data_IF_247824757178
#
_entry.id   IF_247824757178
#
_cell.length_a   1.000
_cell.length_b   1.000
_cell.length_c   1.000
_cell.angle_alpha   90.00
_cell.angle_beta   90.00
_cell.angle_gamma   90.00
#
_symmetry.space_group_name_H-M   'P 1'
#
loop_
_entity.id
_entity.type
_entity.pdbx_description
1 polymer ?
#
# COMPACT_ATOMS: atom_id res chain seq x y z
N UNK A 1 9.68 -3.72 35.55
CA UNK A 1 10.39 -2.38 35.07
C UNK A 1 9.21 -1.62 34.65
N UNK A 2 8.95 -0.62 34.83
CA UNK A 2 7.56 0.21 34.85
C UNK A 2 8.21 0.91 33.11
N UNK A 3 7.63 0.59 31.57
CA UNK A 3 7.70 0.96 30.52
C UNK A 3 6.84 2.26 30.63
N UNK A 4 7.76 3.13 30.85
CA UNK A 4 7.25 4.95 30.42
C UNK A 4 6.97 5.05 28.69
N UNK A 5 5.80 5.20 28.26
CA UNK A 5 5.35 5.43 26.81
C UNK A 5 6.23 6.60 26.66
N UNK A 6 6.77 6.84 25.34
CA UNK A 6 6.98 8.03 24.50
C UNK A 6 5.87 8.18 23.89
N UNK A 7 4.95 9.53 24.85
CA UNK A 7 4.25 10.08 23.95
C UNK A 7 4.53 10.89 23.32
N UNK A 8 5.30 10.79 21.60
CA UNK A 8 5.16 11.69 20.43
C UNK A 8 3.75 12.53 20.64
N UNK A 9 3.83 13.76 21.26
CA UNK A 9 2.84 14.61 21.19
C UNK A 9 3.25 15.44 19.90
N UNK A 10 2.16 14.92 18.29
CA UNK A 10 2.23 15.95 17.69
C UNK A 10 1.23 17.06 18.55
N UNK A 11 2.24 17.72 18.49
CA UNK A 11 1.37 18.99 18.94
C UNK A 11 0.85 19.43 17.61
N UNK A 12 -0.56 19.52 17.15
CA UNK A 12 -1.46 19.80 16.75
C UNK A 12 -1.29 21.38 16.85
N UNK A 13 -0.62 22.62 16.66
CA UNK A 13 -1.10 23.72 16.52
C UNK A 13 -2.25 23.93 15.72
N UNK A 14 -3.28 24.42 16.85
CA UNK A 14 -4.84 24.95 15.93
C UNK A 14 -3.98 26.14 15.42
N UNK A 15 -3.96 26.27 14.06
CA UNK A 15 -3.92 27.51 13.43
C UNK A 15 -4.94 27.72 13.08
N UNK A 16 -5.36 29.36 13.56
CA UNK A 16 -6.84 29.62 13.56
C UNK A 16 -6.58 30.14 12.08
N UNK A 17 -7.16 29.00 11.04
CA UNK A 17 -7.67 29.43 9.93
C UNK A 17 -8.64 30.29 9.59
N UNK A 18 -8.61 31.22 8.57
CA UNK A 18 -9.56 31.98 8.28
C UNK A 18 -9.81 31.10 7.48
N UNK A 19 -11.44 31.23 7.53
CA UNK A 19 -12.55 30.02 6.95
C UNK A 19 -12.54 31.11 5.54
N UNK A 20 -11.79 32.08 5.43
CA UNK A 20 -12.11 32.67 4.20
C UNK A 20 -10.69 32.65 2.74
N UNK A 21 -9.81 32.13 3.44
CA UNK A 21 -8.66 31.38 2.17
C UNK A 21 -8.91 29.70 2.26
N UNK A 22 -9.50 29.13 2.63
CA UNK A 22 -9.73 27.79 2.53
C UNK A 22 -10.47 27.45 1.39
N UNK A 23 -10.55 26.49 0.53
CA UNK A 23 -11.09 26.07 -0.73
C UNK A 23 -11.13 24.32 -0.24
N UNK A 24 -12.55 23.67 -0.11
CA UNK A 24 -13.39 22.92 -0.05
C UNK A 24 -13.56 22.31 -1.48
N UNK A 25 -12.97 20.47 -1.69
CA UNK A 25 -13.50 19.96 -2.38
C UNK A 25 -14.08 18.62 -2.37
N UNK A 26 -14.90 17.94 -2.85
CA UNK A 26 -15.50 16.82 -3.03
C UNK A 26 -15.26 16.10 -3.96
N UNK A 27 -14.69 14.75 -3.85
CA UNK A 27 -14.59 13.70 -5.00
C UNK A 27 -15.00 12.24 -4.92
N UNK A 28 -14.79 11.73 -5.85
CA UNK A 28 -14.83 10.04 -5.51
C UNK A 28 -15.26 9.83 -7.04
N UNK A 29 -16.25 8.26 -6.97
CA UNK A 29 -16.69 7.97 -8.15
C UNK A 29 -17.69 6.66 -7.77
N UNK A 30 -18.50 6.25 -8.04
CA UNK A 30 -19.24 5.31 -7.90
C UNK A 30 -18.96 3.94 -9.37
N UNK A 31 -18.31 2.66 -8.40
CA UNK A 31 -17.94 1.48 -9.40
C UNK A 31 -18.75 0.82 -9.01
N UNK A 32 -19.37 -0.14 -10.14
CA UNK A 32 -20.30 -1.58 -9.69
C UNK A 32 -18.80 -2.71 -10.30
N UNK A 33 -18.60 -3.83 -9.97
CA UNK A 33 -18.07 -4.96 -10.29
C UNK A 33 -18.83 -6.06 -10.68
N UNK A 34 -18.94 -6.89 -11.72
CA UNK A 34 -19.21 -8.12 -11.96
C UNK A 34 -18.52 -9.11 -12.19
N UNK A 35 -18.46 -10.04 -11.42
CA UNK A 35 -17.08 -11.12 -11.45
C UNK A 35 -17.51 -12.49 -11.83
N UNK A 36 -17.20 -13.04 -12.79
CA UNK A 36 -17.76 -14.60 -13.23
C UNK A 36 -16.14 -15.15 -12.41
N UNK A 37 -16.06 -16.28 -11.69
CA UNK A 37 -14.66 -16.55 -11.10
C UNK A 37 -14.95 -17.82 -11.15
N UNK A 38 -13.75 -18.94 -11.24
CA UNK A 38 -13.39 -20.36 -11.59
C UNK A 38 -12.60 -20.89 -11.11
N UNK A 39 -12.50 -21.83 -10.10
CA UNK A 39 -11.85 -22.53 -9.69
C UNK A 39 -11.61 -23.49 -9.28
N UNK A 40 -10.37 -24.30 -9.69
CA UNK A 40 -10.17 -25.92 -9.80
C UNK A 40 -9.91 -26.73 -8.72
N UNK A 41 -10.19 -26.10 -7.33
CA UNK A 41 -9.65 -26.77 -6.16
C UNK A 41 -10.15 -26.11 -4.52
N UNK A 42 -11.67 -26.23 -5.17
CA UNK A 42 -12.48 -25.39 -4.22
C UNK A 42 -13.08 -23.92 -4.21
N UNK A 43 -13.72 -23.25 -3.35
CA UNK A 43 -14.11 -21.99 -3.49
C UNK A 43 -12.91 -21.45 -2.50
N UNK A 44 -12.78 -19.81 -3.24
CA UNK A 44 -12.10 -18.92 -2.29
C UNK A 44 -13.15 -18.40 -1.64
N UNK A 45 -12.90 -17.97 -0.02
CA UNK A 45 -13.72 -17.71 1.07
C UNK A 45 -14.31 -16.48 0.66
N UNK A 46 -15.52 -15.91 1.51
CA UNK A 46 -16.08 -14.77 0.90
C UNK A 46 -15.35 -13.53 1.41
N UNK A 47 -14.94 -12.62 0.62
CA UNK A 47 -14.48 -11.09 1.25
C UNK A 47 -12.94 -10.50 -0.55
N UNK A 48 -12.04 -10.34 0.70
CA UNK A 48 -10.86 -9.67 -0.87
C UNK A 48 -10.26 -10.51 -1.76
N UNK A 49 -10.60 -11.84 -1.44
CA UNK A 49 -10.25 -13.05 -2.97
C UNK A 49 -11.07 -13.39 -3.84
N UNK A 50 -12.36 -12.79 -3.31
CA UNK A 50 -13.52 -12.64 -4.32
C UNK A 50 -13.68 -11.84 -5.14
N UNK A 51 -13.71 -10.54 -4.70
CA UNK A 51 -13.90 -9.20 -5.20
C UNK A 51 -12.95 -8.70 -5.84
N UNK A 52 -11.87 -9.28 -5.84
CA UNK A 52 -10.68 -9.04 -6.76
C UNK A 52 -9.16 -9.81 -6.60
N UNK A 53 -8.29 -10.21 -7.65
CA UNK A 53 -7.48 -11.16 -7.29
C UNK A 53 -6.58 -10.61 -6.33
N UNK A 54 -6.28 -11.79 -5.74
CA UNK A 54 -5.02 -11.51 -4.35
C UNK A 54 -4.59 -12.56 -4.23
N UNK A 55 -3.01 -12.97 -4.53
CA UNK A 55 -2.69 -14.10 -4.69
C UNK A 55 -2.62 -15.22 -3.54
N UNK A 56 -2.23 -14.65 -2.24
CA UNK A 56 -1.98 -15.48 -1.09
C UNK A 56 -3.40 -15.83 -0.56
N UNK A 57 -4.79 -15.82 -0.43
CA UNK A 57 -6.12 -16.39 -0.76
C UNK A 57 -6.29 -17.39 -1.64
N UNK A 58 -6.04 -17.74 -2.60
CA UNK A 58 -6.16 -18.93 -3.56
C UNK A 58 -5.19 -20.32 -2.53
N UNK A 59 -6.40 -20.75 -2.41
CA UNK A 59 -5.66 -22.54 -1.46
C UNK A 59 -5.80 -23.54 -2.62
N UNK A 60 -4.12 -24.17 -2.90
CA UNK A 60 -4.32 -25.78 -3.20
C UNK A 60 -4.91 -26.58 -2.49
N UNK A 61 -5.69 -27.12 -3.17
CA UNK A 61 -6.92 -28.23 -2.60
C UNK A 61 -6.88 -29.40 -3.75
N UNK A 62 -7.80 -30.07 -3.25
CA UNK A 62 -8.41 -31.58 -4.00
C UNK A 62 -9.67 -31.15 -4.13
N UNK A 63 -10.17 -30.18 -3.88
CA UNK A 63 -11.87 -30.25 -3.58
C UNK A 63 -12.06 -29.89 -4.98
N UNK A 64 -13.73 -30.12 -5.32
CA UNK A 64 -14.52 -30.11 -6.84
C UNK A 64 -13.97 -28.57 -7.13
N UNK A 65 -13.99 -28.62 -8.58
CA UNK A 65 -14.37 -26.84 -8.96
C UNK A 65 -15.92 -26.82 -8.76
N UNK A 66 -15.35 -25.58 -8.76
CA UNK A 66 -16.17 -24.33 -8.11
C UNK A 66 -16.61 -23.16 -9.19
N UNK A 67 -17.52 -22.61 -9.62
CA UNK A 67 -17.65 -21.25 -10.58
C UNK A 67 -18.80 -20.25 -9.61
N UNK A 68 -18.63 -19.00 -9.40
CA UNK A 68 -19.21 -18.20 -8.76
C UNK A 68 -19.20 -17.24 -9.89
N UNK A 69 -20.37 -15.77 -9.16
CA UNK A 69 -20.79 -14.92 -9.55
C UNK A 69 -20.62 -13.57 -8.18
N UNK A 70 -20.25 -13.41 -8.28
CA UNK A 70 -20.13 -11.91 -7.10
C UNK A 70 -20.48 -10.60 -8.31
N UNK A 71 -20.86 -9.79 -7.32
CA UNK A 71 -21.57 -8.41 -7.43
C UNK A 71 -21.40 -7.72 -6.48
N UNK A 72 -20.26 -6.50 -6.52
CA UNK A 72 -19.95 -5.30 -5.52
C UNK A 72 -19.88 -3.67 -6.02
N UNK A 73 -20.41 -2.88 -4.92
CA UNK A 73 -20.21 -1.46 -5.33
C UNK A 73 -19.09 -1.16 -4.37
N UNK A 74 -18.23 -2.08 -3.72
CA UNK A 74 -17.27 -2.21 -2.18
C UNK A 74 -16.35 -0.77 -2.78
N UNK A 75 -16.04 -1.34 -4.38
CA UNK A 75 -14.71 -0.21 -5.02
C UNK A 75 -15.03 1.50 -4.61
N UNK A 76 -16.29 1.83 -4.78
CA UNK A 76 -16.87 3.42 -5.07
C UNK A 76 -15.89 3.64 -4.19
N UNK A 77 -15.41 4.58 -4.23
CA UNK A 77 -14.82 6.11 -3.36
C UNK A 77 -15.18 7.34 -3.13
N UNK A 78 -15.37 8.08 -2.31
CA UNK A 78 -15.72 9.35 -2.18
C UNK A 78 -14.20 10.18 -1.19
N UNK A 79 -14.01 11.16 -1.45
CA UNK A 79 -13.09 12.12 -0.55
C UNK A 79 -13.14 13.56 -0.32
N UNK A 80 -12.80 13.88 0.40
CA UNK A 80 -12.32 15.47 0.88
C UNK A 80 -11.51 16.20 0.53
N UNK A 81 -11.16 17.11 0.27
CA UNK A 81 -10.10 17.87 0.43
C UNK A 81 -9.92 19.28 0.62
N UNK A 82 -8.96 19.76 1.13
CA UNK A 82 -9.22 21.49 1.97
C UNK A 82 -7.34 21.52 1.30
N UNK A 83 -7.79 23.25 1.27
CA UNK A 83 -6.35 23.69 0.62
C UNK A 83 -6.74 25.21 1.15
N UNK A 84 -5.28 25.25 2.62
CA UNK A 84 -5.52 26.63 2.93
C UNK A 84 -4.51 27.16 2.56
N UNK A 85 -4.63 28.20 1.60
CA UNK A 85 -3.67 29.62 1.91
C UNK A 85 -3.41 30.01 2.85
N UNK A 86 -1.46 29.93 3.03
CA UNK A 86 -1.32 30.25 4.63
C UNK A 86 -0.43 31.75 4.31
N UNK A 87 -0.29 31.69 3.14
CA UNK A 87 0.45 33.07 3.03
C UNK A 87 2.14 32.59 2.23
N UNK A 88 2.57 33.53 1.48
CA UNK A 88 4.25 33.65 1.31
C UNK A 88 4.17 32.57 -0.09
N UNK A 89 3.09 32.32 -0.95
CA UNK A 89 2.81 31.10 -1.77
C UNK A 89 3.05 30.01 -1.54
N UNK A 90 2.22 29.45 -0.30
CA UNK A 90 2.46 28.20 0.79
C UNK A 90 1.02 27.72 0.71
N UNK A 91 0.84 26.71 1.23
CA UNK A 91 -0.62 26.06 1.54
C UNK A 91 -0.37 24.93 1.94
N UNK A 92 -1.19 25.00 2.81
CA UNK A 92 -1.78 23.71 3.51
C UNK A 92 -2.82 22.66 3.02
N UNK A 93 -2.43 21.36 2.74
CA UNK A 93 -3.34 20.85 2.06
C UNK A 93 -3.70 19.35 2.57
N UNK A 94 -5.30 19.24 3.11
CA UNK A 94 -5.14 18.22 4.02
C UNK A 94 -6.73 17.13 3.03
N UNK A 95 -6.33 15.89 3.45
CA UNK A 95 -6.63 15.00 2.19
C UNK A 95 -7.46 13.75 2.88
N UNK A 96 -8.49 13.21 2.76
CA UNK A 96 -9.32 11.87 3.44
C UNK A 96 -9.72 11.54 2.25
N UNK A 97 -10.01 10.23 1.98
CA UNK A 97 -10.73 8.75 0.85
C UNK A 97 -10.86 7.77 1.52
N UNK A 98 -12.09 7.41 1.45
CA UNK A 98 -12.81 5.99 2.11
C UNK A 98 -13.02 5.69 0.54
N UNK A 99 -12.96 3.79 1.22
CA UNK A 99 -13.54 2.96 0.29
C UNK A 99 -14.40 2.06 1.44
N UNK A 100 -14.81 0.71 0.43
CA UNK A 100 -15.71 -0.23 0.97
C UNK A 100 -15.15 -1.31 1.00
N UNK A 101 -13.99 -1.53 0.50
CA UNK A 101 -13.18 -2.89 0.30
C UNK A 101 -12.59 -3.45 1.72
N UNK A 102 -12.62 -4.91 1.59
CA UNK A 102 -11.58 -5.37 2.90
C UNK A 102 -12.44 -4.89 3.96
N UNK A 103 -13.63 -4.09 4.48
CA UNK A 103 -14.09 -3.71 5.43
C UNK A 103 -15.41 -4.59 6.05
N UNK A 104 -15.05 -4.83 7.12
CA UNK A 104 -16.48 -5.81 7.40
C UNK A 104 -17.53 -5.79 7.45
N UNK A 105 -18.64 -7.05 7.34
CA UNK A 105 -19.51 -7.10 6.59
C UNK A 105 -20.34 -7.87 5.81
N UNK A 106 -21.11 -8.05 5.37
CA UNK A 106 -21.80 -8.82 4.88
C UNK A 106 -22.68 -8.86 3.42
N UNK A 107 -23.24 -9.83 2.90
CA UNK A 107 -23.93 -9.17 1.29
C UNK A 107 -25.56 -10.30 1.76
N UNK A 108 -25.85 -10.94 3.01
CA UNK A 108 -26.99 -11.57 3.17
C UNK A 108 -28.32 -11.02 2.50
N UNK A 109 -28.28 -9.95 3.37
CA UNK A 109 -29.71 -8.76 3.37
C UNK A 109 -29.25 -7.76 2.92
N UNK A 110 -28.40 -7.06 3.15
CA UNK A 110 -28.26 -5.40 2.75
C UNK A 110 -27.10 -5.08 1.84
N UNK A 111 -26.03 -5.81 1.68
CA UNK A 111 -24.84 -5.62 1.16
C UNK A 111 -23.94 -4.67 1.92
N UNK A 112 -24.35 -4.71 3.46
CA UNK A 112 -23.64 -3.47 4.54
C UNK A 112 -22.43 -3.96 4.64
N UNK A 113 -21.68 -2.62 4.58
CA UNK A 113 -19.91 -2.64 4.79
C UNK A 113 -19.42 -1.94 5.11
N UNK A 114 -18.98 -2.05 6.01
CA UNK A 114 -17.71 -0.87 6.62
C UNK A 114 -17.27 0.17 5.54
N UNK A 115 -17.02 1.31 5.88
CA UNK A 115 -16.06 1.97 5.35
C UNK A 115 -14.53 1.83 5.69
N UNK A 116 -13.68 2.19 5.03
CA UNK A 116 -12.24 1.66 5.28
C UNK A 116 -11.72 3.03 4.61
N UNK A 117 -10.74 3.29 5.54
CA UNK A 117 -9.44 4.50 5.57
C UNK A 117 -8.65 3.98 4.48
N UNK A 118 -8.34 5.33 2.84
CA UNK A 118 -7.48 4.84 2.39
C UNK A 118 -6.28 5.32 2.12
N UNK A 119 -6.36 6.82 2.01
CA UNK A 119 -5.57 8.04 2.93
C UNK A 119 -6.48 8.55 3.85
N UNK A 120 -5.29 9.64 4.50
CA UNK A 120 -5.86 10.70 5.76
C UNK A 120 -4.53 10.80 6.14
N UNK A 121 -4.07 12.50 5.25
CA UNK A 121 -2.90 13.19 5.57
C UNK A 121 -3.17 15.18 5.46
N UNK A 122 -2.06 15.57 5.79
CA UNK A 122 -1.79 16.77 5.62
C UNK A 122 -0.49 16.86 5.06
N UNK A 123 -0.11 18.15 4.51
CA UNK A 123 0.78 18.44 3.31
C UNK A 123 1.33 19.85 3.35
N UNK A 124 2.39 20.16 3.66
CA UNK A 124 2.68 21.62 3.56
C UNK A 124 4.32 21.95 3.09
N UNK A 125 4.80 22.18 2.12
CA UNK A 125 6.24 22.87 1.92
C UNK A 125 6.85 21.65 2.05
N UNK A 126 6.69 20.46 1.26
CA UNK A 126 7.51 18.90 0.96
C UNK A 126 7.31 18.46 2.08
N UNK A 127 6.71 18.88 3.11
CA UNK A 127 6.18 17.99 4.26
C UNK A 127 5.62 17.25 4.14
N UNK A 128 4.77 15.75 4.69
CA UNK A 128 3.29 14.88 4.49
C UNK A 128 3.60 14.17 5.68
N UNK A 129 2.64 14.42 6.42
CA UNK A 129 2.20 13.93 7.58
C UNK A 129 0.77 12.90 7.64
N UNK A 130 0.93 11.47 7.78
CA UNK A 130 -0.40 10.72 7.56
C UNK A 130 -0.34 9.33 7.04
N UNK A 131 -1.65 8.75 6.66
CA UNK A 131 -1.75 7.44 5.93
C UNK A 131 -1.80 8.49 3.97
N UNK A 132 -0.96 7.43 3.78
CA UNK A 132 -0.93 7.24 1.88
C UNK A 132 -0.47 6.30 1.87
N UNK A 133 -0.19 6.75 0.47
CA UNK A 133 0.72 5.54 -0.43
C UNK A 133 1.92 5.21 -0.21
N UNK A 134 2.58 4.23 0.48
CA UNK A 134 3.97 4.02 0.62
C UNK A 134 4.96 4.94 -0.37
N UNK A 135 6.42 5.70 0.19
CA UNK A 135 7.23 6.63 -0.84
C UNK A 135 7.89 5.45 -1.66
N UNK A 136 8.14 3.85 -1.03
CA UNK A 136 8.83 3.12 -1.93
C UNK A 136 7.53 2.29 -3.31
N UNK A 137 6.27 2.96 -3.22
CA UNK A 137 5.28 2.45 -4.33
C UNK A 137 5.46 3.64 -5.19
N UNK A 138 5.46 3.48 -6.60
CA UNK A 138 5.31 4.10 -7.64
C UNK A 138 3.61 3.84 -8.45
N UNK A 139 2.90 4.86 -7.80
CA UNK A 139 1.36 4.88 -8.25
C UNK A 139 1.37 4.67 -10.02
N UNK A 140 2.25 5.89 -10.56
CA UNK A 140 2.34 5.98 -11.90
C UNK A 140 2.73 4.60 -12.77
N UNK A 141 3.19 3.90 -12.42
CA UNK A 141 3.17 2.52 -13.03
C UNK A 141 2.43 1.40 -12.89
N UNK A 142 0.96 1.74 -11.84
CA UNK A 142 0.14 0.70 -11.99
C UNK A 142 -0.61 0.74 -13.50
N UNK A 143 -1.00 -0.43 -14.23
CA UNK A 143 -1.65 -0.54 -15.67
C UNK A 143 -2.78 -0.12 -15.09
N UNK A 144 -3.80 0.01 -16.32
CA UNK A 144 -4.77 -0.07 -16.16
C UNK A 144 -5.60 -1.54 -16.16
N UNK A 145 -6.98 -2.33 -15.36
CA UNK A 145 -6.98 -3.02 -14.73
C UNK A 145 -7.94 -3.39 -14.92
N UNK A 146 -9.47 -4.08 -15.30
CA UNK A 146 -11.01 -4.47 -14.96
C UNK A 146 -10.73 -4.91 -13.53
N UNK A 147 -9.59 -5.72 -13.01
CA UNK A 147 -9.27 -5.75 -11.64
C UNK A 147 -9.24 -5.19 -11.22
N UNK A 148 -8.98 -4.57 -9.78
CA UNK A 148 -8.97 -3.58 -8.78
C UNK A 148 -7.28 -3.12 -9.02
N UNK A 149 -5.85 -3.73 -9.12
CA UNK A 149 -4.76 -3.67 -8.92
C UNK A 149 -3.85 -4.02 -10.64
N UNK A 150 -4.84 -5.41 -10.87
CA UNK A 150 -4.13 -5.60 -12.33
C UNK A 150 -2.79 -6.96 -11.98
N UNK A 151 -1.85 -6.60 -12.25
CA UNK A 151 -0.71 -7.61 -11.74
C UNK A 151 -0.20 -7.54 -9.98
N UNK A 152 -1.38 -7.80 -9.54
CA UNK A 152 -1.69 -7.99 -8.04
C UNK A 152 0.39 -9.39 -7.38
N UNK A 153 0.34 -10.15 -7.85
CA UNK A 153 1.57 -10.79 -7.93
C UNK A 153 2.72 -10.41 -7.41
N UNK A 154 2.95 -9.27 -8.61
CA UNK A 154 4.15 -8.66 -8.46
C UNK A 154 4.32 -7.11 -8.57
N UNK A 155 2.91 -6.72 -8.07
CA UNK A 155 2.88 -5.01 -7.47
C UNK A 155 3.22 -4.61 -6.11
N UNK A 156 4.21 -3.51 -6.04
CA UNK A 156 4.17 -3.20 -4.96
C UNK A 156 3.04 -2.39 -4.47
N UNK A 157 1.94 -2.72 -3.65
CA UNK A 157 1.25 -2.28 -3.45
C UNK A 157 0.43 -2.06 -2.09
N UNK A 158 1.09 -0.65 -1.16
CA UNK A 158 0.94 -0.71 0.22
C UNK A 158 0.62 1.12 0.97
N UNK A 159 -0.25 1.00 1.31
CA UNK A 159 -0.25 2.46 2.20
C UNK A 159 0.18 2.47 3.63
N UNK A 160 0.57 3.42 3.99
CA UNK A 160 1.62 3.80 5.56
C UNK A 160 1.04 4.87 6.18
N UNK A 161 0.77 4.30 7.16
CA UNK A 161 1.08 6.13 7.82
C UNK A 161 2.56 6.60 8.48
N UNK A 162 2.69 7.82 7.88
CA UNK A 162 4.36 7.93 7.80
C UNK A 162 4.47 9.05 7.96
N UNK A 163 5.69 10.06 7.96
CA UNK A 163 6.19 11.29 7.62
C UNK A 163 6.97 11.49 6.67
N UNK A 164 6.49 11.89 5.88
CA UNK A 164 7.60 12.17 4.38
C UNK A 164 8.17 13.59 4.17
N UNK A 165 9.49 14.01 3.77
CA UNK A 165 9.56 15.26 3.03
C UNK A 165 10.47 14.93 1.70
N UNK A 166 9.79 15.58 1.00
CA UNK A 166 10.17 15.90 -0.58
C UNK A 166 11.30 17.10 -0.70
N UNK A 167 12.15 16.55 -1.25
CA UNK A 167 13.02 17.42 -1.58
C UNK A 167 13.44 18.08 -3.03
N UNK A 168 12.60 18.24 -4.58
CA UNK A 168 12.62 18.26 -5.36
C UNK A 168 12.06 16.72 -6.43
N UNK A 169 13.01 16.09 -6.97
CA UNK A 169 12.86 14.49 -7.29
C UNK A 169 13.46 13.38 -6.23
N UNK A 170 13.90 13.83 -4.95
CA UNK A 170 13.92 13.06 -3.85
C UNK A 170 13.33 12.93 -2.90
N UNK A 171 12.05 11.94 -2.71
CA UNK A 171 11.34 11.55 -0.95
C UNK A 171 12.29 11.06 -0.16
N UNK A 172 12.03 11.24 1.14
CA UNK A 172 12.54 10.83 2.13
C UNK A 172 11.30 10.17 3.16
N UNK A 173 10.97 8.63 3.14
CA UNK A 173 9.88 8.31 4.16
C UNK A 173 10.36 7.25 5.20
N UNK A 174 9.76 8.15 6.91
CA UNK A 174 9.61 7.12 7.95
C UNK A 174 8.42 6.66 7.96
N UNK A 175 8.16 5.49 7.57
CA UNK A 175 6.89 4.74 7.46
C UNK A 175 6.64 3.52 8.85
N UNK A 176 5.18 3.67 9.02
CA UNK A 176 4.68 2.26 10.18
C UNK A 176 5.70 1.08 10.06
N UNK A 177 6.07 0.77 11.02
CA UNK A 177 7.04 -0.22 11.29
C UNK A 177 5.60 -2.03 11.45
N UNK A 178 5.78 -2.81 10.33
CA UNK A 178 5.22 -3.96 10.82
C UNK A 178 5.69 -5.17 9.82
N UNK A 179 6.01 -6.65 10.56
CA UNK A 179 6.78 -7.98 10.45
C UNK A 179 5.33 -8.69 9.92
N UNK A 180 5.47 -9.30 8.83
CA UNK A 180 4.63 -9.83 8.51
C UNK A 180 5.16 -11.80 8.24
N UNK A 181 4.62 -12.99 9.03
CA UNK A 181 5.12 -14.35 8.68
C UNK A 181 5.33 -14.81 10.36
N UNK A 182 6.48 -16.14 9.86
CA UNK A 182 6.70 -16.30 11.18
C UNK A 182 5.13 -17.27 12.39
N UNK A 183 4.16 -17.02 11.83
CA UNK A 183 2.86 -17.66 12.83
C UNK A 183 2.71 -16.04 13.93
N UNK A 184 3.27 -16.07 14.47
CA UNK A 184 3.14 -14.14 15.46
C UNK A 184 3.58 -13.22 14.39
N UNK A 185 3.04 -12.77 13.47
CA UNK A 185 3.58 -11.25 13.23
C UNK A 185 3.92 -10.38 14.43
N UNK A 186 4.78 -10.00 14.31
CA UNK A 186 5.96 -8.64 14.80
C UNK A 186 4.92 -7.59 14.56
N UNK A 187 4.49 -6.58 15.86
CA UNK A 187 3.87 -5.56 16.03
C UNK A 187 4.34 -4.55 16.85
N UNK A 188 5.98 -4.56 17.13
CA UNK A 188 6.52 -4.36 18.38
C UNK A 188 7.79 -3.89 17.93
N UNK A 189 7.94 -3.46 16.32
CA UNK A 189 9.16 -2.70 16.06
C UNK A 189 9.02 -1.42 16.43
N UNK A 190 9.89 -1.16 16.70
CA UNK A 190 10.34 0.24 17.34
C UNK A 190 11.35 1.30 16.36
N UNK A 191 11.47 0.88 15.06
CA UNK A 191 12.30 1.68 14.11
C UNK A 191 11.78 1.97 13.13
N UNK A 192 10.95 2.92 12.78
CA UNK A 192 10.22 2.86 11.41
C UNK A 192 11.12 2.19 10.21
N UNK A 193 10.38 1.97 9.48
CA UNK A 193 10.53 1.63 8.11
C UNK A 193 11.30 2.55 7.01
N UNK A 194 12.19 2.78 6.72
CA UNK A 194 13.05 3.96 6.01
C UNK A 194 13.02 4.09 4.77
N UNK A 195 12.04 4.81 3.73
CA UNK A 195 11.84 4.75 2.18
C UNK A 195 12.93 5.85 1.75
N UNK A 196 13.26 5.57 0.31
CA UNK A 196 13.79 6.80 -0.03
C UNK A 196 12.82 6.26 -1.44
N UNK A 197 12.34 7.32 -2.43
CA UNK A 197 12.24 7.30 -4.23
C UNK A 197 12.95 8.72 -4.45
N UNK A 198 13.56 8.32 -6.14
CA UNK A 198 13.92 9.54 -6.90
C UNK A 198 12.92 9.15 -8.14
N UNK A 199 12.59 10.82 -8.19
CA UNK A 199 11.83 10.55 -10.00
C UNK A 199 13.34 10.78 -11.06
N UNK A 200 13.28 10.32 -11.90
CA UNK A 200 13.66 10.56 -12.98
C UNK A 200 12.85 10.47 -14.84
N UNK A 201 13.13 11.67 -14.94
CA UNK A 201 12.58 12.16 -16.24
C UNK A 201 13.99 11.83 -17.19
N UNK A 202 13.22 10.95 -18.11
CA UNK A 202 14.63 10.49 -19.32
C UNK A 202 13.43 11.07 -20.83
N UNK A 203 13.79 11.69 -21.13
CA UNK A 203 12.94 11.92 -22.47
C UNK A 203 11.27 11.42 -22.58
N UNK A 204 10.57 10.39 -23.29
CA UNK A 204 9.14 10.24 -23.16
C UNK A 204 9.19 9.32 -21.62
N UNK A 205 9.93 9.25 -20.73
CA UNK A 205 10.30 7.99 -19.49
C UNK A 205 9.74 8.87 -18.56
N UNK A 206 8.91 8.89 -17.60
CA UNK A 206 8.42 9.03 -16.19
C UNK A 206 8.98 7.60 -15.05
N UNK A 207 10.14 7.44 -15.02
CA UNK A 207 11.02 6.08 -13.99
C UNK A 207 10.56 6.67 -12.86
N UNK A 208 10.64 5.67 -11.56
CA UNK A 208 11.02 5.96 -10.31
C UNK A 208 11.80 5.32 -9.89
N UNK A 209 12.99 4.99 -9.37
CA UNK A 209 14.18 4.34 -8.11
C UNK A 209 13.41 4.40 -7.00
N UNK A 210 13.42 3.28 -5.74
CA UNK A 210 13.14 3.35 -4.22
C UNK A 210 13.62 2.43 -3.82
N UNK A 211 14.22 2.69 -2.58
CA UNK A 211 14.61 1.94 -1.82
C UNK A 211 14.47 1.99 -0.57
N UNK A 212 14.46 0.57 0.10
CA UNK A 212 14.02 0.36 1.28
C UNK A 212 14.42 -0.41 1.89
N UNK A 213 14.67 0.29 3.83
CA UNK A 213 15.02 -0.14 4.98
C UNK A 213 14.64 -0.43 5.89
N UNK A 214 14.06 -1.96 6.84
CA UNK A 214 13.51 -2.05 7.99
C UNK A 214 14.05 -2.79 8.74
N UNK A 215 13.34 -2.77 10.31
CA UNK A 215 14.09 -4.05 11.47
C UNK A 215 12.70 -4.58 11.33
N UNK A 216 12.87 -5.72 11.20
CA UNK A 216 11.73 -6.67 11.18
C UNK A 216 11.70 -7.88 12.91
N UNK A 217 10.57 -7.70 13.15
CA UNK A 217 10.72 -8.41 14.43
C UNK A 217 9.97 -9.77 14.78
N UNK A 218 10.18 -10.24 15.67
CA UNK A 218 9.29 -12.05 15.82
C UNK A 218 8.94 -11.58 17.22
N UNK A 219 7.68 -11.46 17.64
CA UNK A 219 7.16 -11.34 18.86
C UNK A 219 7.07 -12.99 19.54
N UNK A 220 7.36 -13.92 18.96
CA UNK A 220 7.40 -15.63 19.89
C UNK A 220 8.49 -15.42 21.01
N UNK A 221 8.65 -16.67 21.55
CA UNK A 221 9.74 -16.81 22.57
C UNK A 221 10.92 -17.57 21.47
N UNK A 222 12.11 -17.09 21.68
CA UNK A 222 13.36 -17.84 20.58
C UNK A 222 13.96 -17.96 22.18
N UNK A 223 14.77 -19.32 21.95
CA UNK A 223 15.94 -19.67 23.02
C UNK A 223 16.95 -18.34 23.25
N UNK A 224 17.39 -17.93 22.15
CA UNK A 224 18.28 -17.17 21.60
C UNK A 224 17.84 -15.67 21.64
N UNK A 225 16.90 -14.99 22.47
CA UNK A 225 16.51 -13.47 22.52
C UNK A 225 16.88 -12.73 20.95
N UNK A 226 17.24 -13.24 20.01
CA UNK A 226 17.60 -13.10 18.56
C UNK A 226 16.08 -12.45 17.68
N UNK A 227 15.25 -11.96 18.41
CA UNK A 227 13.72 -11.92 17.79
C UNK A 227 13.87 -10.90 16.80
N UNK A 228 15.17 -10.24 16.25
CA UNK A 228 14.76 -9.10 15.13
C UNK A 228 15.89 -9.47 13.91
N UNK A 229 15.78 -8.99 12.91
CA UNK A 229 16.43 -9.10 11.79
C UNK A 229 16.50 -7.74 10.88
N UNK A 230 17.26 -7.61 9.42
CA UNK A 230 16.77 -6.75 8.76
C UNK A 230 16.87 -6.75 7.33
N UNK A 231 15.38 -6.16 7.28
CA UNK A 231 14.76 -6.29 5.85
C UNK A 231 15.39 -5.03 4.77
N UNK A 232 15.41 -5.18 3.64
CA UNK A 232 16.19 -4.42 2.95
C UNK A 232 15.71 -4.65 1.56
N UNK A 233 15.21 -3.49 0.33
CA UNK A 233 14.57 -3.66 -0.56
C UNK A 233 14.93 -2.40 -1.61
N UNK A 234 14.90 -3.05 -3.13
CA UNK A 234 14.98 -1.67 -4.51
C UNK A 234 14.00 -2.15 -5.26
N UNK A 235 13.40 -0.86 -5.82
CA UNK A 235 12.62 -0.62 -6.89
C UNK A 235 13.04 -0.30 -7.97
N UNK A 236 12.60 -0.26 -9.07
CA UNK A 236 12.92 0.60 -10.14
C UNK A 236 11.26 0.26 -11.15
N UNK A 237 10.36 1.25 -11.41
CA UNK A 237 9.49 1.44 -11.78
C UNK A 237 9.11 2.74 -12.79
N UNK A 238 8.46 2.32 -13.46
CA UNK A 238 8.09 3.48 -14.68
C UNK A 238 6.80 3.66 -15.52
N UNK A 239 6.83 4.24 -16.39
CA UNK A 239 6.25 4.42 -17.40
C UNK A 239 6.86 5.21 -18.78
N UNK A 240 6.80 4.38 -19.88
CA UNK A 240 7.44 5.05 -21.15
C UNK A 240 6.52 5.45 -21.97
N UNK A 241 5.84 6.58 -22.74
CA UNK A 241 5.63 6.82 -24.36
C UNK A 241 5.72 6.44 -25.52
N UNK A 242 5.10 5.50 -25.82
CA UNK A 242 5.36 4.61 -26.93
C UNK A 242 4.78 5.93 -28.67
N UNK A 243 4.18 7.00 -28.81
CA UNK A 243 3.90 8.08 -29.58
C UNK A 243 2.83 8.09 -28.50
N UNK A 244 1.22 7.33 -28.90
CA UNK A 244 0.39 7.73 -28.28
C UNK A 244 -0.13 6.51 -27.02
N UNK A 245 0.21 5.61 -27.24
CA UNK A 245 0.77 4.00 -26.17
C UNK A 245 1.29 4.37 -25.13
N UNK A 246 1.69 3.68 -24.43
CA UNK A 246 2.15 3.52 -22.92
C UNK A 246 2.34 2.51 -22.26
N UNK A 247 3.73 1.78 -22.51
CA UNK A 247 4.45 0.40 -21.53
C UNK A 247 4.36 1.14 -20.28
N UNK A 248 4.13 0.31 -19.19
CA UNK A 248 4.44 0.46 -17.83
C UNK A 248 5.09 -0.54 -16.81
N UNK A 249 6.11 -0.55 -16.32
CA UNK A 249 6.69 -1.34 -15.70
C UNK A 249 7.05 -1.37 -14.05
N UNK A 250 7.24 -2.56 -13.45
CA UNK A 250 7.74 -2.44 -12.14
C UNK A 250 8.66 -3.30 -11.72
N UNK A 251 10.15 -3.29 -11.55
CA UNK A 251 10.98 -4.57 -10.67
C UNK A 251 11.20 -4.18 -9.52
N UNK A 252 10.90 -5.34 -8.31
CA UNK A 252 11.35 -5.34 -7.05
C UNK A 252 12.15 -6.67 -6.88
N UNK A 253 13.24 -6.13 -6.07
CA UNK A 253 13.99 -7.07 -4.96
C UNK A 253 14.53 -7.10 -3.68
N UNK A 254 14.55 -7.92 -3.22
CA UNK A 254 15.25 -7.68 -1.58
C UNK A 254 14.55 -9.13 -0.83
N UNK A 255 15.09 -8.72 0.66
CA UNK A 255 14.84 -9.70 1.48
C UNK A 255 13.94 -9.31 2.53
N UNK A 256 13.29 -9.72 3.14
CA UNK A 256 11.98 -8.97 4.20
C UNK A 256 11.13 -7.58 3.67
N UNK A 257 10.75 -8.05 2.70
CA UNK A 257 10.37 -7.17 1.75
C UNK A 257 8.50 -7.83 1.42
N UNK A 258 8.15 -8.69 1.88
CA UNK A 258 6.87 -9.67 1.09
C UNK A 258 5.38 -8.85 1.83
N UNK A 259 5.50 -7.63 2.92
CA UNK A 259 4.65 -6.95 3.49
C UNK A 259 4.03 -5.71 2.34
N UNK A 260 4.98 -5.48 1.18
CA UNK A 260 5.12 -4.37 0.27
C UNK A 260 4.84 -4.98 -1.10
N UNK A 261 4.99 -6.17 -1.42
CA UNK A 261 4.79 -6.77 -2.43
C UNK A 261 3.97 -7.96 -2.93
N UNK A 262 3.29 -8.33 -3.46
CA UNK A 262 2.14 -9.29 -3.92
C UNK A 262 1.41 -9.50 -2.82
N UNK A 263 0.60 -8.06 -2.34
CA UNK A 263 -0.75 -7.82 -1.27
C UNK A 263 -0.34 -9.18 -0.21
N UNK A 264 1.04 -9.03 0.19
CA UNK A 264 1.23 -10.62 0.94
C UNK A 264 1.86 -11.59 0.96
N UNK A 265 1.93 -11.97 -0.39
CA UNK A 265 2.18 -13.25 -0.94
C UNK A 265 3.13 -13.88 -0.72
N UNK A 266 3.84 -13.41 0.38
CA UNK A 266 5.15 -13.80 0.77
C UNK A 266 5.22 -13.19 2.07
N UNK A 267 5.51 -14.03 3.03
CA UNK A 267 5.94 -13.57 4.49
C UNK A 267 7.15 -12.76 4.17
N UNK A 268 7.46 -11.71 5.59
CA UNK A 268 8.61 -10.80 5.40
C UNK A 268 9.96 -12.03 6.05
N UNK A 269 9.36 -12.80 6.96
CA UNK A 269 10.19 -13.81 7.58
C UNK A 269 9.61 -14.68 7.83
N UNK A 270 10.78 -16.08 8.17
CA UNK A 270 10.38 -17.02 8.20
C UNK A 270 11.37 -17.62 9.46
N UNK A 271 11.12 -18.46 10.14
CA UNK A 271 12.15 -19.36 11.02
C UNK A 271 12.87 -20.15 10.40
N UNK A 272 13.85 -20.78 10.60
CA UNK A 272 14.29 -21.81 10.69
C UNK A 272 15.42 -22.29 11.31
N UNK A 273 14.91 -23.43 12.21
CA UNK A 273 15.09 -23.54 13.49
C UNK A 273 14.81 -22.46 14.45
N UNK A 274 15.91 -21.99 15.36
CA UNK A 274 15.58 -20.52 16.31
C UNK A 274 15.95 -19.50 15.68
N UNK A 275 16.71 -19.54 14.34
CA UNK A 275 16.62 -18.12 13.80
C UNK A 275 15.93 -17.63 13.00
N UNK A 276 15.36 -16.18 12.86
CA UNK A 276 14.67 -15.65 11.95
C UNK A 276 15.69 -15.54 11.21
N UNK A 277 15.04 -15.43 9.78
CA UNK A 277 15.68 -15.30 8.68
C UNK A 277 14.62 -14.46 7.76
N UNK A 278 14.56 -13.21 7.13
CA UNK A 278 14.32 -12.48 6.06
C UNK A 278 14.15 -12.75 5.01
N UNK A 279 13.14 -12.94 4.75
CA UNK A 279 12.00 -13.88 3.18
C UNK A 279 12.58 -13.22 1.88
N UNK A 280 13.88 -13.79 0.83
CA UNK A 280 13.92 -13.21 -0.15
C UNK A 280 12.77 -12.76 -1.25
N UNK A 281 12.82 -11.83 -1.84
CA UNK A 281 11.14 -11.62 -2.70
C UNK A 281 11.83 -10.34 -3.80
N UNK A 282 11.67 -11.48 -5.25
CA UNK A 282 11.97 -11.00 -6.47
C UNK A 282 10.36 -11.08 -7.00
N UNK A 283 10.41 -9.54 -7.37
CA UNK A 283 9.06 -9.47 -8.18
C UNK A 283 8.99 -8.71 -9.49
N UNK A 284 8.47 -8.69 -10.65
CA UNK A 284 8.28 -7.90 -11.92
C UNK A 284 7.10 -7.95 -12.45
N UNK A 285 6.52 -7.10 -13.14
CA UNK A 285 5.47 -7.13 -14.26
C UNK A 285 5.84 -6.09 -15.17
N UNK A 286 5.78 -6.00 -16.59
CA UNK A 286 5.47 -5.25 -17.57
C UNK A 286 3.77 -5.25 -18.26
N UNK A 287 3.26 -4.10 -18.60
CA UNK A 287 2.09 -3.72 -19.29
C UNK A 287 2.33 -2.98 -20.56
N UNK A 288 1.40 -2.91 -21.50
CA UNK A 288 1.39 -2.24 -22.76
C UNK A 288 -0.08 -2.11 -22.97
N UNK A 289 -0.28 -0.77 -23.29
CA UNK A 289 -1.88 -0.12 -23.17
C UNK A 289 -1.69 0.09 -24.55
N UNK A 290 -2.52 0.09 -25.17
CA UNK A 290 -2.53 0.23 -27.05
C UNK A 290 -3.93 1.33 -27.21
N UNK A 291 -4.16 2.47 -28.00
CA UNK A 291 -4.47 3.31 -27.98
C UNK A 291 -5.09 3.56 -29.43
N UNK A 292 -6.56 2.65 -29.74
CA UNK A 292 -7.18 3.20 -31.32
C UNK A 292 -7.07 4.20 -31.52
#
# INVERSE_FOLDING_TARGET
MRKTPLILMAAALPMAVNAANTEFSFGGFIKMDAMLSSYSDGNVTDGLGREFYVPSTIQPGTEPDTTELDMTARTSRFNFKTVTDVGNDKSVTTFIELDFEGAGGNEVVSNSYGPRLRHAFIKYDGLLVGQTWSNFMNVGALPESADFIGPSESTVFIRQSQVRYTMGDLAIALENPQTTGAGDSGDNGMIPDITASYKIKAGNADLVAAALVRQLTYDGALEDDDTTTIGYGVNLSGKVMIGKDDLKFSATAGSGVGRYVGLGAVADVSLVGDDLEASETTAAFVAYRHHW
#
